data_IF_288617019144
#
_entry.id   IF_288617019144
#
_cell.length_a   1.000
_cell.length_b   1.000
_cell.length_c   1.000
_cell.angle_alpha   90.00
_cell.angle_beta   90.00
_cell.angle_gamma   90.00
#
_symmetry.space_group_name_H-M   'P 1'
#
loop_
_entity.id
_entity.type
_entity.pdbx_description
1 polymer ?
#
# COMPACT_ATOMS: atom_id res chain seq x y z
N UNK A 1 8.98 -24.46 -2.56
CA UNK A 1 8.64 -23.60 -3.91
C UNK A 1 7.77 -22.13 -2.26
N UNK A 2 8.17 -21.16 -2.86
CA UNK A 2 7.41 -19.96 -2.21
C UNK A 2 6.30 -19.84 -2.79
N UNK A 3 5.20 -19.40 -1.57
CA UNK A 3 4.22 -19.35 -1.64
C UNK A 3 3.51 -17.76 -1.95
N UNK A 4 2.64 -18.29 -3.30
CA UNK A 4 1.34 -16.97 -3.03
C UNK A 4 1.25 -16.43 -2.30
N UNK A 5 1.22 -15.01 -2.18
CA UNK A 5 0.28 -14.24 -0.85
C UNK A 5 -0.91 -13.73 -1.91
N UNK A 6 -0.58 -13.12 -3.02
CA UNK A 6 -1.21 -12.71 -3.97
C UNK A 6 -1.53 -13.30 -5.38
N UNK A 7 -3.08 -13.99 -5.80
CA UNK A 7 -3.42 -14.38 -7.09
C UNK A 7 -4.44 -13.77 -7.27
N UNK A 8 -4.65 -13.13 -8.41
CA UNK A 8 -5.82 -12.05 -9.01
C UNK A 8 -5.93 -13.43 -10.42
N UNK A 9 -7.29 -13.45 -10.61
CA UNK A 9 -7.86 -14.43 -11.65
C UNK A 9 -8.99 -13.84 -12.85
N UNK A 10 -8.86 -13.91 -14.02
CA UNK A 10 -9.40 -12.81 -14.46
C UNK A 10 -10.06 -12.24 -14.65
N UNK A 11 -10.03 -11.03 -13.40
CA UNK A 11 -10.58 -9.63 -13.62
C UNK A 11 -10.95 -9.01 -14.21
N UNK A 12 -12.22 -8.06 -14.19
CA UNK A 12 -12.54 -7.15 -15.01
C UNK A 12 -12.88 -5.76 -13.82
N UNK A 13 -12.42 -4.85 -14.13
CA UNK A 13 -13.32 -3.44 -13.75
C UNK A 13 -13.61 -2.32 -14.71
N UNK A 14 -14.31 -1.85 -14.36
CA UNK A 14 -15.47 -1.08 -15.16
C UNK A 14 -16.00 -0.44 -14.16
N UNK A 15 -16.24 1.30 -14.55
CA UNK A 15 -16.79 2.35 -13.66
C UNK A 15 -18.18 2.77 -14.67
N UNK A 16 -19.06 3.29 -14.59
CA UNK A 16 -19.98 4.06 -15.11
C UNK A 16 -19.82 5.10 -14.90
N UNK A 17 -19.29 6.74 -15.70
CA UNK A 17 -19.57 8.02 -16.00
C UNK A 17 -20.06 8.38 -17.27
N UNK A 18 -21.75 9.49 -16.46
CA UNK A 18 -22.14 9.76 -16.76
C UNK A 18 -22.84 9.07 -18.47
N UNK A 19 -23.23 8.05 -18.02
CA UNK A 19 -23.77 6.44 -18.91
C UNK A 19 -22.67 6.09 -20.03
N UNK A 20 -21.51 6.56 -19.23
CA UNK A 20 -20.54 5.76 -20.43
C UNK A 20 -19.89 4.48 -19.80
N UNK A 21 -19.39 3.65 -20.29
CA UNK A 21 -19.02 2.54 -19.91
C UNK A 21 -17.09 2.55 -19.97
N UNK A 22 -16.64 2.81 -18.54
CA UNK A 22 -15.36 2.83 -18.62
C UNK A 22 -14.53 1.45 -18.31
N UNK A 23 -14.28 1.00 -18.94
CA UNK A 23 -13.37 -0.76 -19.03
C UNK A 23 -11.96 0.02 -18.29
N UNK A 24 -11.58 -0.69 -17.08
CA UNK A 24 -10.11 -0.22 -16.63
C UNK A 24 -9.24 -1.65 -17.04
N UNK A 25 -9.88 -2.83 -15.94
CA UNK A 25 -9.53 -4.19 -16.48
C UNK A 25 -9.92 -4.75 -17.64
N UNK A 26 -9.40 -5.82 -18.42
CA UNK A 26 -10.09 -6.50 -18.87
C UNK A 26 -9.37 -8.12 -18.90
N UNK A 27 -10.23 -9.21 -18.41
CA UNK A 27 -9.42 -10.49 -18.00
C UNK A 27 -8.47 -10.44 -17.43
N UNK A 28 -7.66 -9.76 -16.75
CA UNK A 28 -6.74 -9.68 -16.07
C UNK A 28 -6.51 -10.77 -14.71
N UNK A 29 -5.14 -11.44 -15.19
CA UNK A 29 -4.67 -12.64 -14.08
C UNK A 29 -3.47 -12.08 -13.78
N UNK A 30 -2.51 -12.18 -12.84
CA UNK A 30 -1.23 -12.15 -12.15
C UNK A 30 -1.14 -12.91 -10.94
N UNK A 31 -0.10 -13.57 -10.26
CA UNK A 31 0.83 -13.99 -8.79
C UNK A 31 1.40 -13.27 -8.61
N UNK A 32 1.38 -12.74 -7.26
CA UNK A 32 2.36 -11.74 -6.33
C UNK A 32 3.01 -13.09 -5.42
N UNK A 33 4.65 -13.47 -5.36
CA UNK A 33 4.84 -14.51 -4.35
C UNK A 33 4.67 -13.73 -3.22
N UNK A 34 5.12 -14.51 -1.54
CA UNK A 34 5.17 -13.81 -0.82
C UNK A 34 6.53 -13.46 -0.35
N UNK A 35 7.20 -11.84 -0.06
CA UNK A 35 8.34 -11.43 -0.01
C UNK A 35 8.92 -10.96 -1.41
N UNK A 36 7.93 -10.86 -2.13
CA UNK A 36 8.48 -9.86 -3.67
C UNK A 36 7.94 -8.73 -3.49
N UNK A 37 8.89 -7.76 -4.16
CA UNK A 37 9.03 -6.26 -4.03
C UNK A 37 8.56 -6.04 -5.58
N UNK A 38 7.48 -5.80 -5.73
CA UNK A 38 6.80 -5.25 -7.22
C UNK A 38 6.45 -3.96 -7.31
N UNK A 39 6.94 -2.75 -8.69
CA UNK A 39 6.99 -2.14 -9.23
C UNK A 39 5.15 -1.65 -9.94
N UNK A 40 4.15 -1.48 -9.66
CA UNK A 40 3.60 -0.97 -10.98
C UNK A 40 3.63 0.32 -11.65
N UNK A 41 3.44 -0.10 -13.34
CA UNK A 41 4.22 1.07 -13.72
C UNK A 41 3.04 1.26 -15.06
N UNK A 42 3.26 2.43 -15.25
CA UNK A 42 2.19 2.98 -16.63
C UNK A 42 1.36 4.39 -16.43
N UNK A 43 0.80 4.84 -17.36
CA UNK A 43 0.88 6.53 -17.92
C UNK A 43 -0.57 6.69 -16.46
N UNK A 44 -0.69 7.86 -16.28
CA UNK A 44 -1.73 8.58 -15.69
C UNK A 44 -2.96 7.68 -15.84
N UNK A 45 -4.31 7.28 -14.90
CA UNK A 45 -5.18 7.22 -15.70
C UNK A 45 -5.14 5.70 -16.35
N UNK A 46 -3.88 4.60 -15.80
CA UNK A 46 -4.21 3.67 -16.53
C UNK A 46 -4.53 2.26 -15.23
N UNK A 47 -4.71 2.73 -14.39
CA UNK A 47 -5.76 1.73 -13.14
C UNK A 47 -4.84 1.46 -11.94
N UNK A 48 -3.34 2.20 -11.88
CA UNK A 48 -2.08 1.81 -10.79
C UNK A 48 -3.35 1.48 -9.12
N UNK A 49 -3.66 2.79 -9.58
CA UNK A 49 -4.32 3.00 -7.93
C UNK A 49 -5.87 2.16 -7.66
N UNK A 50 -6.47 1.82 -8.76
CA UNK A 50 -7.81 1.06 -8.83
C UNK A 50 -7.30 -0.56 -8.79
N UNK A 51 -6.08 -1.10 -9.14
CA UNK A 51 -5.41 -2.11 -8.59
C UNK A 51 -5.45 -2.23 -7.25
N UNK A 52 -4.28 -1.29 -6.77
CA UNK A 52 -4.07 -1.22 -5.37
C UNK A 52 -5.45 -1.59 -4.02
N UNK A 53 -6.42 -0.69 -4.66
CA UNK A 53 -7.81 -0.26 -4.02
C UNK A 53 -8.59 -2.03 -4.13
N UNK A 54 -8.39 -2.29 -4.96
CA UNK A 54 -9.05 -3.87 -5.16
C UNK A 54 -8.40 -4.72 -4.25
N UNK A 55 -6.98 -4.46 -4.44
CA UNK A 55 -6.20 -6.19 -3.79
C UNK A 55 -6.01 -5.53 -1.85
N UNK A 56 -6.19 -4.24 -1.77
CA UNK A 56 -6.78 -3.79 -0.32
C UNK A 56 -8.38 -3.64 0.38
N UNK A 57 -9.22 -4.41 -0.46
CA UNK A 57 -10.36 -4.45 -0.42
C UNK A 57 -10.75 -3.66 -0.19
N UNK A 58 -10.66 -2.21 -0.59
CA UNK A 58 -11.31 -0.96 -0.38
C UNK A 58 -12.73 -0.68 -1.65
N UNK A 59 -11.52 -1.34 -2.71
CA UNK A 59 -12.54 -1.88 -4.31
C UNK A 59 -12.86 -2.92 -4.37
N UNK A 60 -14.11 -3.59 -5.06
CA UNK A 60 -14.36 -4.73 -5.37
C UNK A 60 -14.31 -4.25 -7.16
N UNK A 61 -13.99 -5.78 -7.44
CA UNK A 61 -13.73 -6.03 -8.63
C UNK A 61 -15.13 -5.98 -9.60
N UNK A 62 -15.38 -5.64 -10.93
CA UNK A 62 -16.73 -6.00 -11.64
C UNK A 62 -16.99 -7.40 -11.40
N UNK A 63 -16.21 -8.18 -12.19
CA UNK A 63 -16.00 -10.06 -11.93
C UNK A 63 -14.58 -10.41 -11.89
N UNK A 64 -14.60 -11.81 -11.35
CA UNK A 64 -13.39 -12.36 -11.54
C UNK A 64 -13.22 -12.42 -9.87
N UNK A 65 -11.70 -13.07 -9.55
CA UNK A 65 -11.36 -13.40 -7.90
C UNK A 65 -10.25 -12.56 -7.91
N UNK A 66 -9.88 -12.33 -6.22
CA UNK A 66 -8.70 -11.68 -6.12
C UNK A 66 -8.47 -13.21 -4.48
N UNK A 67 -7.45 -13.67 -4.35
CA UNK A 67 -7.01 -14.84 -3.44
C UNK A 67 -5.77 -14.04 -2.60
N UNK A 68 -5.66 -14.32 -1.47
CA UNK A 68 -5.44 -13.44 -0.56
C UNK A 68 -4.83 -14.64 -0.05
N UNK A 69 -3.19 -15.02 0.56
CA UNK A 69 -3.07 -16.59 1.92
C UNK A 69 -4.17 -17.73 0.75
N UNK A 70 -4.60 -17.67 -0.21
CA UNK A 70 -4.99 -18.94 -0.51
C UNK A 70 -6.92 -18.67 -0.07
N UNK A 71 -7.20 -17.78 -0.04
CA UNK A 71 -8.53 -17.43 0.61
C UNK A 71 -9.09 -16.43 -0.39
N UNK A 72 -10.31 -16.43 -1.24
CA UNK A 72 -11.11 -16.50 -1.87
C UNK A 72 -11.34 -14.59 -0.79
N UNK A 73 -11.06 -13.38 -1.60
CA UNK A 73 -11.44 -12.08 -0.67
C UNK A 73 -12.90 -11.79 -1.47
N UNK A 74 -13.39 -12.33 -2.62
CA UNK A 74 -14.64 -11.59 -3.90
C UNK A 74 -15.86 -11.97 -3.11
N UNK A 75 -15.90 -13.44 -2.41
CA UNK A 75 -16.87 -13.42 -1.77
C UNK A 75 -16.77 -13.06 -0.04
N UNK A 76 -16.14 -12.84 0.57
CA UNK A 76 -16.20 -12.29 2.25
C UNK A 76 -17.57 -10.89 2.34
N UNK A 77 -18.01 -11.00 3.67
CA UNK A 77 -18.89 -9.84 3.76
C UNK A 77 -17.60 -9.16 4.08
N UNK A 78 -18.00 -7.21 4.50
CA UNK A 78 -16.99 -6.51 4.94
C UNK A 78 -16.84 -6.72 6.43
N UNK A 79 -17.16 -7.22 7.42
CA UNK A 79 -16.48 -7.59 8.57
C UNK A 79 -15.43 -8.56 8.53
N UNK A 80 -15.53 -9.74 7.45
CA UNK A 80 -14.52 -10.24 6.73
C UNK A 80 -13.27 -9.66 6.42
N UNK A 81 -13.50 -8.53 5.31
CA UNK A 81 -12.62 -7.61 4.94
C UNK A 81 -11.96 -6.72 5.63
N UNK A 82 -12.91 -5.91 6.55
CA UNK A 82 -12.23 -5.33 7.52
C UNK A 82 -10.79 -6.12 8.10
N UNK A 83 -11.27 -7.61 9.21
CA UNK A 83 -10.19 -8.61 9.45
C UNK A 83 -9.05 -8.60 8.81
N UNK A 84 -9.01 -9.05 7.88
CA UNK A 84 -8.11 -8.68 6.82
C UNK A 84 -7.23 -8.07 6.70
N UNK A 85 -7.66 -6.46 6.36
CA UNK A 85 -7.01 -5.35 6.08
C UNK A 85 -6.31 -4.82 7.30
N UNK A 86 -7.21 -5.32 8.47
CA UNK A 86 -6.56 -4.97 9.92
C UNK A 86 -5.16 -5.70 10.11
N UNK A 87 -5.09 -6.70 9.70
CA UNK A 87 -3.98 -7.76 10.12
C UNK A 87 -3.36 -8.22 9.00
N UNK A 88 -3.27 -7.93 7.96
CA UNK A 88 -2.70 -8.55 6.56
C UNK A 88 -2.34 -7.68 5.81
N UNK A 89 -2.94 -6.29 5.75
CA UNK A 89 -2.30 -5.50 4.55
C UNK A 89 -2.64 -3.81 5.13
N UNK A 90 -1.23 -3.24 4.62
CA UNK A 90 -1.48 -1.90 5.30
C UNK A 90 -1.39 -1.27 3.77
N UNK A 91 -2.25 -0.15 3.93
CA UNK A 91 -1.76 1.47 2.47
C UNK A 91 -1.53 2.22 2.58
N UNK A 92 -0.40 2.71 1.80
CA UNK A 92 0.46 4.33 1.83
C UNK A 92 -0.47 4.70 0.69
N UNK A 93 -1.57 6.06 1.17
CA UNK A 93 -2.25 6.50 0.07
C UNK A 93 -1.04 7.84 -0.94
N UNK A 94 -1.71 7.73 -2.22
CA UNK A 94 -0.79 9.16 -3.00
C UNK A 94 -1.12 10.41 -2.29
N UNK A 95 -2.26 10.57 -1.71
CA UNK A 95 -2.84 11.51 -0.51
C UNK A 95 -2.72 11.25 1.08
N UNK A 96 -1.69 11.44 1.86
CA UNK A 96 -1.12 11.30 3.29
C UNK A 96 -2.69 10.36 3.88
N UNK A 97 -3.37 10.78 4.11
CA UNK A 97 -4.66 11.07 4.66
C UNK A 97 -4.62 10.66 6.24
N UNK A 98 -4.07 11.53 6.20
CA UNK A 98 -3.89 11.54 8.14
C UNK A 98 -5.34 12.22 8.74
N UNK A 99 -5.55 11.81 9.92
CA UNK A 99 -6.45 12.29 10.52
C UNK A 99 -6.20 13.53 11.17
N UNK A 100 -6.92 14.96 10.90
CA UNK A 100 -6.49 15.88 10.84
C UNK A 100 -6.58 16.42 13.04
N UNK A 101 -7.72 15.75 13.44
CA UNK A 101 -7.84 15.92 14.82
C UNK A 101 -6.66 14.90 15.39
N UNK A 102 -5.86 14.13 14.81
CA UNK A 102 -5.01 13.58 15.22
C UNK A 102 -3.35 14.12 15.13
N UNK A 103 -2.79 14.09 16.49
CA UNK A 103 -1.33 14.38 15.97
C UNK A 103 -0.37 13.22 15.66
N UNK A 104 0.46 13.81 15.08
CA UNK A 104 1.40 12.59 14.28
C UNK A 104 1.69 11.06 14.90
N UNK A 105 2.19 10.67 16.46
CA UNK A 105 2.24 10.10 17.18
C UNK A 105 0.38 8.98 16.79
N UNK A 106 -0.31 10.17 17.45
CA UNK A 106 -1.82 9.11 17.48
C UNK A 106 -2.60 8.85 16.10
N UNK A 107 -2.50 9.31 14.88
CA UNK A 107 -2.09 8.75 13.59
C UNK A 107 -1.23 7.84 13.66
N UNK A 108 -0.25 7.16 14.17
CA UNK A 108 0.63 5.70 13.72
C UNK A 108 0.39 4.99 14.21
N UNK A 109 -0.73 5.44 15.64
CA UNK A 109 -0.83 4.62 17.13
C UNK A 109 -2.28 3.62 16.39
N UNK A 110 -2.75 4.65 15.70
CA UNK A 110 -3.88 4.52 15.17
C UNK A 110 -4.70 3.01 14.94
N UNK A 111 -3.44 2.01 14.03
CA UNK A 111 -3.72 0.99 13.58
C UNK A 111 -3.69 -0.37 14.89
N UNK A 112 -2.48 0.07 15.36
CA UNK A 112 -2.68 -1.07 16.56
C UNK A 112 -3.47 -0.85 17.91
N UNK A 113 -3.74 0.65 17.63
CA UNK A 113 -5.02 0.69 18.60
C UNK A 113 -6.38 -0.32 18.18
N UNK A 114 -6.98 0.05 16.91
CA UNK A 114 -7.89 -0.59 16.33
C UNK A 114 -7.12 -2.36 16.21
N UNK A 115 -6.34 -3.04 16.09
CA UNK A 115 -5.90 -4.34 16.75
C UNK A 115 -6.35 -4.55 18.09
N UNK A 116 -6.64 -3.71 19.19
CA UNK A 116 -7.18 -4.06 20.79
C UNK A 116 -5.53 -4.30 20.95
N UNK A 117 -4.56 -3.64 20.83
CA UNK A 117 -2.83 -3.70 21.22
C UNK A 117 -2.61 -2.55 22.62
N UNK A 118 -2.42 -3.28 23.42
CA UNK A 118 -2.14 -2.12 24.60
C UNK A 118 -1.26 -1.26 24.17
N UNK A 119 -2.08 -0.21 24.85
CA UNK A 119 -1.82 1.31 24.40
C UNK A 119 -0.28 1.87 24.62
N UNK A 120 0.12 1.50 25.82
CA UNK A 120 1.65 1.52 26.81
C UNK A 120 2.83 0.78 25.76
N UNK A 121 2.67 -0.45 25.13
CA UNK A 121 3.20 -0.97 23.97
C UNK A 121 3.20 -0.11 22.80
N UNK A 122 2.14 -0.05 22.39
CA UNK A 122 1.50 0.63 21.11
C UNK A 122 2.35 2.06 21.02
N UNK A 123 2.35 3.09 22.21
CA UNK A 123 2.69 4.25 22.38
C UNK A 123 4.30 4.25 21.91
N UNK A 124 5.12 3.07 22.60
CA UNK A 124 6.67 3.28 22.24
C UNK A 124 7.29 2.76 21.32
N UNK A 125 5.87 2.00 20.86
CA UNK A 125 6.28 1.07 19.11
C UNK A 125 6.23 2.18 18.27
N UNK A 126 5.57 3.51 18.36
CA UNK A 126 4.95 4.40 17.63
C UNK A 126 6.13 5.69 17.65
N UNK A 127 6.14 5.98 18.41
CA UNK A 127 7.53 6.84 19.08
C UNK A 127 8.63 5.97 18.48
N UNK A 128 8.83 5.26 18.66
CA UNK A 128 10.36 4.59 17.97
C UNK A 128 10.10 4.65 16.75
N UNK A 129 9.13 4.35 16.09
CA UNK A 129 9.13 4.31 14.29
C UNK A 129 9.03 5.79 14.08
N UNK A 130 8.66 6.69 14.82
CA UNK A 130 8.92 8.00 14.05
C UNK A 130 10.43 8.43 14.28
N UNK A 131 10.67 8.15 15.40
CA UNK A 131 12.05 8.78 15.76
C UNK A 131 13.03 8.33 14.55
N UNK A 132 12.65 7.04 13.96
CA UNK A 132 13.28 6.04 13.17
C UNK A 132 12.98 7.11 11.72
N UNK A 133 11.83 7.82 10.99
CA UNK A 133 11.52 8.82 10.49
C UNK A 133 12.27 10.18 10.51
N UNK A 134 13.02 10.47 11.18
CA UNK A 134 13.35 11.68 11.69
C UNK A 134 11.73 12.72 12.24
N UNK A 135 10.85 12.00 12.68
CA UNK A 135 9.87 12.52 13.46
C UNK A 135 9.17 12.77 14.66
N UNK A 136 10.84 12.47 15.71
CA UNK A 136 11.17 12.67 17.16
C UNK A 136 10.82 13.93 17.67
N UNK A 137 11.04 14.94 17.03
CA UNK A 137 10.70 16.17 17.80
C UNK A 137 9.42 16.78 17.04
N UNK A 138 8.53 15.99 16.28
CA UNK A 138 6.88 16.22 15.38
C UNK A 138 6.25 15.47 15.94
N UNK A 139 6.29 14.83 16.65
CA UNK A 139 5.04 13.61 17.48
C UNK A 139 4.05 14.21 18.58
N UNK A 140 4.02 15.51 18.68
CA UNK A 140 2.68 16.03 19.20
C UNK A 140 2.31 17.32 18.07
N UNK A 141 2.60 17.38 17.01
CA UNK A 141 2.39 18.23 15.95
C UNK A 141 0.94 17.48 15.33
N UNK A 142 0.03 18.34 14.73
CA UNK A 142 -0.78 18.13 13.89
C UNK A 142 -0.77 18.05 12.32
N UNK A 143 -1.21 17.47 11.52
CA UNK A 143 -1.36 17.39 9.90
C UNK A 143 -0.44 18.78 9.38
N UNK A 144 -1.31 19.78 9.84
CA UNK A 144 -1.32 20.91 9.03
C UNK A 144 -0.17 21.77 9.51
N UNK A 145 0.50 21.16 10.77
CA UNK A 145 1.62 21.77 11.58
C UNK A 145 2.65 20.90 11.12
N UNK A 146 2.62 20.08 9.99
CA UNK A 146 3.65 19.81 9.35
C UNK A 146 3.93 19.82 7.48
N UNK A 147 4.98 19.70 7.21
CA UNK A 147 5.34 19.88 5.76
C UNK A 147 4.80 18.62 5.03
N UNK A 148 4.80 18.95 3.57
CA UNK A 148 3.86 17.57 3.19
C UNK A 148 5.09 16.72 3.20
N UNK A 149 6.17 16.17 2.86
CA UNK A 149 7.39 15.39 3.58
C UNK A 149 7.11 14.86 4.82
N UNK A 150 7.01 15.73 5.71
CA UNK A 150 6.84 14.70 7.04
C UNK A 150 5.38 14.48 7.08
N UNK A 151 4.44 14.80 6.68
CA UNK A 151 3.19 14.10 6.38
C UNK A 151 3.32 12.79 6.16
N UNK A 152 4.09 13.07 5.00
CA UNK A 152 4.16 11.63 4.09
C UNK A 152 4.86 10.17 4.98
N UNK A 153 5.79 10.89 5.52
CA UNK A 153 6.29 10.42 6.35
C UNK A 153 5.75 9.69 7.34
N UNK A 154 5.00 10.71 8.05
CA UNK A 154 3.68 9.98 9.45
C UNK A 154 2.68 8.80 8.67
N UNK A 155 2.49 9.22 7.51
CA UNK A 155 1.13 8.28 6.78
C UNK A 155 2.49 6.74 6.22
N UNK A 156 3.64 6.66 6.15
CA UNK A 156 4.27 5.53 5.96
C UNK A 156 4.57 5.18 7.24
N UNK A 157 5.45 5.79 8.30
CA UNK A 157 5.18 5.18 9.62
C UNK A 157 3.91 4.70 9.94
N UNK A 158 2.68 5.48 10.13
CA UNK A 158 1.62 4.46 10.39
C UNK A 158 0.98 3.31 9.36
N UNK A 159 1.34 3.20 7.84
CA UNK A 159 1.45 1.81 7.75
C UNK A 159 2.31 0.89 8.04
N UNK A 160 3.73 1.04 8.18
CA UNK A 160 4.24 0.14 8.66
C UNK A 160 4.30 -0.19 9.72
N UNK A 161 3.89 0.68 10.69
CA UNK A 161 3.62 0.02 12.27
C UNK A 161 2.82 -1.26 12.75
N UNK A 162 2.52 -1.63 11.76
CA UNK A 162 1.38 -2.42 11.87
C UNK A 162 2.21 -3.89 11.10
N UNK A 163 2.93 -3.94 10.79
CA UNK A 163 3.84 -5.11 10.38
C UNK A 163 2.99 -6.38 9.47
N UNK A 164 2.30 -6.01 9.18
CA UNK A 164 1.42 -7.16 7.98
C UNK A 164 2.11 -7.34 6.79
N UNK A 165 1.67 -8.26 6.60
CA UNK A 165 2.33 -9.47 5.12
C UNK A 165 2.59 -8.78 4.09
N UNK A 166 1.17 -7.70 3.67
CA UNK A 166 1.09 -7.22 2.22
C UNK A 166 1.22 -5.83 2.65
N UNK A 167 2.07 -4.88 2.13
CA UNK A 167 1.93 -3.31 2.07
C UNK A 167 1.63 -2.72 0.61
N UNK A 168 1.40 -2.30 0.30
CA UNK A 168 0.39 -1.41 -0.82
C UNK A 168 0.90 -0.08 -0.39
N UNK A 169 1.47 0.52 -1.66
CA UNK A 169 2.02 2.12 -1.75
C UNK A 169 1.88 2.46 -3.27
N UNK A 170 0.77 4.07 -3.04
CA UNK A 170 0.23 4.28 -4.48
C UNK A 170 1.23 5.88 -4.13
N UNK A 171 2.06 5.99 -4.91
CA UNK A 171 3.48 7.08 -5.06
C UNK A 171 3.52 7.52 -3.59
N UNK A 172 4.29 6.73 -2.96
CA UNK A 172 4.75 7.22 -2.07
C UNK A 172 5.92 7.94 -1.20
N UNK A 173 6.58 8.17 -2.75
CA UNK A 173 7.44 9.46 -2.46
C UNK A 173 7.45 10.01 -3.41
N UNK A 174 6.04 10.32 -4.39
CA UNK A 174 6.12 11.23 -4.99
C UNK A 174 6.40 12.58 -4.79
N UNK A 175 6.11 13.17 -3.65
CA UNK A 175 6.11 14.54 -2.58
C UNK A 175 7.49 14.60 -2.02
N UNK A 176 8.25 13.86 -2.23
CA UNK A 176 9.37 13.80 -1.92
C UNK A 176 10.80 14.15 -1.95
N UNK A 177 11.66 14.88 -1.38
CA UNK A 177 12.96 14.73 -2.15
C UNK A 177 13.97 13.62 -2.46
N UNK A 178 15.04 13.59 -2.81
CA UNK A 178 15.79 12.14 -3.61
C UNK A 178 16.17 11.43 -2.44
N UNK A 179 16.55 12.51 -1.21
CA UNK A 179 17.44 11.53 -0.29
C UNK A 179 16.36 11.31 0.73
N UNK A 180 15.25 11.55 1.01
CA UNK A 180 13.82 11.48 1.76
C UNK A 180 13.46 9.79 1.07
N UNK A 181 13.33 10.13 -0.31
CA UNK A 181 12.95 8.63 -1.22
C UNK A 181 13.70 7.33 -1.45
N UNK A 182 15.13 7.76 -0.96
CA UNK A 182 16.17 6.90 -0.77
C UNK A 182 15.75 6.15 0.07
N UNK A 183 15.91 6.77 1.86
CA UNK A 183 15.73 6.50 3.10
C UNK A 183 14.21 6.30 3.11
N UNK A 184 13.38 5.99 2.92
CA UNK A 184 11.90 5.44 2.90
C UNK A 184 12.12 3.86 1.90
N UNK A 185 12.36 3.90 0.41
CA UNK A 185 13.00 3.09 0.20
C UNK A 185 13.79 2.01 0.54
N UNK A 186 14.82 2.12 1.17
CA UNK A 186 15.53 1.29 2.35
C UNK A 186 14.73 0.47 3.28
N UNK A 187 13.68 1.31 3.42
CA UNK A 187 12.51 0.68 4.51
C UNK A 187 12.07 -0.67 3.80
N UNK A 188 11.93 -0.46 2.86
CA UNK A 188 11.05 -1.38 1.90
C UNK A 188 11.73 -2.89 1.76
N UNK A 189 13.04 -2.46 1.41
CA UNK A 189 14.06 -3.45 1.23
C UNK A 189 14.20 -3.97 2.46
N UNK A 190 14.47 -3.43 3.68
CA UNK A 190 14.09 -3.82 5.14
C UNK A 190 13.03 -4.95 5.19
N UNK A 191 12.16 -4.48 4.74
CA UNK A 191 11.00 -5.15 4.94
C UNK A 191 11.06 -6.44 4.33
N UNK A 192 11.45 -6.05 2.74
CA UNK A 192 11.66 -7.60 1.92
C UNK A 192 12.52 -8.70 2.69
N UNK A 193 13.72 -8.29 3.28
CA UNK A 193 14.47 -9.16 3.87
C UNK A 193 14.00 -10.30 5.16
N UNK A 194 13.07 -9.47 5.05
CA UNK A 194 12.06 -10.52 6.09
C UNK A 194 10.95 -10.76 6.21
N UNK A 195 10.80 -11.10 4.49
CA UNK A 195 9.75 -11.87 4.06
C UNK A 195 8.65 -10.84 3.73
N UNK A 196 8.26 -9.50 4.17
CA UNK A 196 6.83 -9.24 3.07
C UNK A 196 6.86 -9.00 2.57
N UNK A 197 5.97 -8.59 1.62
CA UNK A 197 5.43 -8.31 0.43
C UNK A 197 5.19 -6.73 -0.19
N UNK A 198 5.69 -5.84 -1.19
CA UNK A 198 5.26 -4.68 -1.35
C UNK A 198 5.26 -4.29 -2.68
N UNK A 199 4.16 -4.06 -2.62
CA UNK A 199 3.41 -3.54 -4.47
C UNK A 199 3.48 -2.18 -4.45
N UNK A 200 3.90 -1.39 -4.79
CA UNK A 200 3.88 0.19 -5.07
C UNK A 200 3.94 0.60 -6.39
N UNK A 201 3.47 1.73 -6.67
CA UNK A 201 2.86 2.02 -7.87
C UNK A 201 3.71 3.39 -7.65
N UNK A 202 4.63 3.66 -8.82
CA UNK A 202 5.53 4.84 -9.23
C UNK A 202 5.99 5.23 -10.92
N UNK A 203 6.03 6.99 -10.84
CA UNK A 203 6.59 7.30 -12.36
C UNK A 203 7.81 7.47 -12.19
N UNK A 204 8.86 7.29 -10.81
CA UNK A 204 10.04 7.43 -10.70
C UNK A 204 10.65 5.89 -11.19
N UNK A 205 11.61 6.15 -12.11
CA UNK A 205 12.03 5.17 -12.83
C UNK A 205 13.12 4.06 -12.17
N UNK A 206 13.93 4.94 -11.56
CA UNK A 206 15.29 4.95 -10.69
C UNK A 206 14.42 4.11 -9.77
N UNK A 207 13.46 3.77 -8.95
CA UNK A 207 12.71 3.35 -8.04
C UNK A 207 11.82 1.70 -8.49
N UNK A 208 11.55 2.12 -9.58
CA UNK A 208 10.51 0.83 -10.29
C UNK A 208 11.92 0.06 -10.68
N UNK A 209 13.17 0.46 -10.83
CA UNK A 209 14.30 -0.56 -11.32
C UNK A 209 14.60 -1.11 -10.01
N UNK A 210 14.57 -0.98 -8.83
CA UNK A 210 14.91 -1.19 -7.50
C UNK A 210 13.92 -2.79 -7.13
N UNK A 211 12.65 -2.92 -7.97
CA UNK A 211 11.73 -3.77 -7.98
C UNK A 211 12.40 -5.18 -8.28
N UNK A 212 12.04 -6.42 -7.83
CA UNK A 212 12.14 -7.50 -8.41
C UNK A 212 11.94 -7.90 -9.90
N UNK A 213 10.49 -7.12 -10.14
CA UNK A 213 9.73 -7.32 -11.69
C UNK A 213 8.63 -5.80 -11.14
N UNK A 214 8.65 -5.83 -12.56
CA UNK A 214 7.46 -4.77 -12.86
C UNK A 214 6.03 -5.34 -13.55
N UNK A 215 5.02 -4.61 -13.03
CA UNK A 215 3.83 -4.87 -13.83
C UNK A 215 3.51 -3.98 -14.45
N UNK A 216 3.75 -4.00 -15.84
CA UNK A 216 3.31 -2.39 -16.60
C UNK A 216 1.95 -2.51 -17.16
N UNK A 217 0.87 -1.36 -16.29
CA UNK A 217 -0.80 -1.64 -17.08
C UNK A 217 -0.59 -0.59 -18.26
N UNK A 218 -1.12 -1.37 -19.18
CA UNK A 218 -1.65 -0.76 -20.41
C UNK A 218 -2.91 -1.37 -20.88
N UNK A 219 -3.71 -0.19 -21.44
CA UNK A 219 -4.64 -0.20 -21.91
C UNK A 219 -5.99 -1.79 -21.20
N UNK A 220 -5.72 -1.57 -20.38
CA UNK A 220 -6.68 -2.32 -19.33
C UNK A 220 -6.13 -4.01 -18.80
N UNK A 221 -4.68 -4.15 -20.00
CA UNK A 221 -3.93 -5.18 -19.58
C UNK A 221 -2.96 -4.92 -18.55
N UNK A 222 -1.88 -5.86 -17.31
CA UNK A 222 -0.65 -5.55 -16.79
C UNK A 222 -0.12 -7.11 -17.37
N UNK A 223 1.40 -6.54 -17.82
CA UNK A 223 2.38 -7.30 -18.33
C UNK A 223 3.04 -7.55 -17.14
N UNK A 224 3.78 -8.86 -16.85
CA UNK A 224 5.03 -9.00 -16.05
C UNK A 224 6.33 -8.37 -17.03
N UNK A 225 7.05 -7.28 -16.80
CA UNK A 225 8.30 -6.92 -16.94
C UNK A 225 9.71 -7.16 -16.15
N UNK A 226 10.51 -7.75 -16.57
CA UNK A 226 11.72 -7.68 -16.00
C UNK A 226 12.82 -6.87 -15.27
N UNK A 227 13.18 -6.18 -14.46
CA UNK A 227 13.79 -5.05 -13.88
C UNK A 227 15.57 -5.41 -15.27
#
# INVERSE_FOLDING_TARGET
MTKNILEIKKINKNFYHRNKLIKIFKNVSLNIKQGDLVALVGPSGSGKSTLLNMISLIDVPTSGQIIFNNKDMSSLNEKNKDDIRKKHISMIFQNNNLLADFTALENVLLPLIIRDEKIKVSRKKAEKILAGFNLKNRQNHYPEELSGGEQQRVAIARALISETDLILADEPTGNLDHKTSEEIFSYFLKLKKINKSIIYATHNRELANKADYKLSILNGNIKRVNV
#
